data_IF_934542316186
#
_entry.id   IF_934542316186
#
_cell.length_a   1.000
_cell.length_b   1.000
_cell.length_c   1.000
_cell.angle_alpha   90.00
_cell.angle_beta   90.00
_cell.angle_gamma   90.00
#
_symmetry.space_group_name_H-M   'P 1'
#
loop_
_entity.id
_entity.type
_entity.pdbx_description
1 polymer ?
#
# COMPACT_ATOMS: atom_id res chain seq x y z
N UNK A 1 -6.45 -5.79 6.03
CA UNK A 1 -5.39 -5.62 6.82
C UNK A 1 -5.15 -6.05 8.09
N UNK A 2 -4.04 -5.98 8.62
CA UNK A 2 -3.51 -6.42 9.92
C UNK A 2 -4.36 -5.13 11.13
N UNK A 3 -4.05 -4.01 10.73
CA UNK A 3 -4.43 -2.81 11.14
C UNK A 3 -5.96 -2.66 11.53
N UNK A 4 -7.04 -3.31 11.43
CA UNK A 4 -8.04 -3.33 11.17
C UNK A 4 -8.50 -2.57 10.04
N UNK A 5 -8.13 -2.08 8.91
CA UNK A 5 -9.10 -2.06 8.09
C UNK A 5 -9.32 -2.80 6.70
N UNK A 6 -10.66 -3.11 6.98
CA UNK A 6 -11.35 -3.76 6.01
C UNK A 6 -11.77 -3.23 4.96
N UNK A 7 -12.21 -3.97 3.52
CA UNK A 7 -12.67 -3.78 1.97
C UNK A 7 -12.81 -4.31 1.31
N UNK A 8 -13.75 -3.97 -0.36
CA UNK A 8 -14.06 -5.25 -0.92
C UNK A 8 -13.19 -4.41 -2.27
N UNK A 9 -12.95 -5.30 -3.21
CA UNK A 9 -12.33 -5.21 -4.30
C UNK A 9 -13.13 -4.25 -5.33
N UNK A 10 -12.76 -2.74 -5.65
CA UNK A 10 -13.71 -2.32 -6.03
C UNK A 10 -13.49 -2.62 -7.81
N UNK A 11 -12.30 -2.39 -8.39
CA UNK A 11 -12.07 -2.94 -9.67
C UNK A 11 -10.89 -3.84 -9.65
N UNK A 12 -10.45 -4.19 -11.12
CA UNK A 12 -8.94 -4.89 -11.45
C UNK A 12 -9.32 -4.15 -12.49
N UNK A 13 -7.73 -3.90 -12.74
CA UNK A 13 -7.30 -2.71 -13.61
C UNK A 13 -6.53 -3.67 -14.47
N UNK A 14 -6.20 -2.66 -15.67
CA UNK A 14 -4.81 -3.84 -16.21
C UNK A 14 -3.63 -2.68 -15.63
N UNK A 15 -2.85 -3.37 -16.26
CA UNK A 15 -1.46 -3.10 -15.61
C UNK A 15 -0.91 -1.90 -16.18
N UNK A 16 -1.31 -1.26 -17.37
CA UNK A 16 -1.00 -0.64 -18.03
C UNK A 16 -1.79 1.05 -17.55
N UNK A 17 -3.00 0.92 -16.75
CA UNK A 17 -3.72 1.82 -15.68
C UNK A 17 -3.10 1.80 -14.44
N UNK A 18 -2.38 1.51 -13.81
CA UNK A 18 -1.66 1.76 -12.64
C UNK A 18 -0.89 2.37 -12.95
N UNK A 19 -0.10 3.09 -11.89
CA UNK A 19 0.41 4.07 -11.24
C UNK A 19 2.17 3.35 -11.08
N UNK A 20 3.39 4.31 -11.52
CA UNK A 20 4.14 3.40 -11.65
C UNK A 20 5.16 4.01 -10.99
N UNK A 21 5.87 3.44 -10.39
CA UNK A 21 7.38 3.86 -9.60
C UNK A 21 8.20 3.96 -11.06
N UNK A 22 9.18 5.29 -10.24
CA UNK A 22 10.65 5.42 -11.31
C UNK A 22 10.97 4.65 -11.69
N UNK A 23 11.61 3.64 -11.72
CA UNK A 23 12.01 2.77 -11.91
C UNK A 23 10.92 1.55 -13.08
N UNK A 24 9.61 2.50 -13.44
CA UNK A 24 8.92 1.41 -13.89
C UNK A 24 7.92 0.44 -13.38
N UNK A 25 8.21 0.11 -12.37
CA UNK A 25 7.54 -0.56 -11.48
C UNK A 25 5.96 -0.54 -11.08
N UNK A 26 4.78 -1.20 -11.70
CA UNK A 26 3.25 -1.10 -11.23
C UNK A 26 3.04 -1.44 -9.83
N UNK A 27 2.37 -0.19 -9.61
CA UNK A 27 2.37 -0.52 -8.07
C UNK A 27 0.92 -1.83 -8.23
N UNK A 28 0.48 -2.51 -7.22
CA UNK A 28 -0.62 -3.39 -6.99
C UNK A 28 -1.79 -3.24 -6.41
N UNK A 29 -1.40 -2.35 -5.48
CA UNK A 29 -2.67 -1.91 -4.75
C UNK A 29 -2.73 -0.39 -4.43
N UNK A 30 -4.00 0.03 -4.58
CA UNK A 30 -4.39 1.79 -4.49
C UNK A 30 -5.27 1.55 -3.41
N UNK A 31 -4.77 2.51 -1.81
CA UNK A 31 -5.62 2.68 -0.97
C UNK A 31 -5.63 3.95 -0.59
N UNK A 32 -7.24 4.43 -0.10
CA UNK A 32 -8.45 5.71 0.14
C UNK A 32 -6.84 6.03 1.66
N UNK A 33 -6.46 6.92 1.37
CA UNK A 33 -5.55 7.54 2.70
C UNK A 33 -6.70 8.40 3.74
N UNK A 34 -7.98 8.25 3.35
CA UNK A 34 -9.11 9.44 4.25
C UNK A 34 -9.17 8.41 5.60
N UNK A 35 -8.66 7.15 5.32
CA UNK A 35 -9.29 5.87 6.07
C UNK A 35 -8.47 5.79 7.41
N UNK A 36 -7.03 6.45 7.27
CA UNK A 36 -5.81 6.08 8.12
C UNK A 36 -6.14 6.96 9.35
N UNK A 37 -6.43 8.97 9.44
CA UNK A 37 -6.70 9.82 9.82
C UNK A 37 -8.12 9.69 10.72
N UNK A 38 -8.98 8.89 10.08
CA UNK A 38 -10.27 9.28 10.89
C UNK A 38 -10.39 7.47 11.71
N UNK A 39 -9.03 6.91 11.94
CA UNK A 39 -9.07 5.60 12.61
C UNK A 39 -8.25 5.65 13.80
N UNK A 40 -7.15 6.69 13.32
CA UNK A 40 -6.33 6.74 13.49
C UNK A 40 -5.36 5.26 13.76
N UNK A 41 -5.33 4.57 12.31
CA UNK A 41 -4.56 3.29 12.50
C UNK A 41 -3.30 3.79 12.18
N UNK A 42 -2.27 4.60 12.60
CA UNK A 42 -0.60 5.21 11.74
C UNK A 42 -0.16 4.12 11.56
N UNK A 43 -0.36 2.93 12.06
CA UNK A 43 0.45 1.93 12.55
C UNK A 43 0.76 0.96 11.00
N UNK A 44 -0.72 0.79 10.30
CA UNK A 44 -0.27 0.99 8.83
C UNK A 44 0.78 1.31 7.70
N UNK A 45 0.91 3.04 8.23
CA UNK A 45 1.58 3.45 7.87
C UNK A 45 2.94 3.53 8.05
N UNK A 46 3.65 2.82 9.08
CA UNK A 46 4.76 2.82 9.72
C UNK A 46 4.94 1.36 9.43
N UNK A 47 3.72 0.29 9.18
CA UNK A 47 4.48 -1.24 8.57
C UNK A 47 4.88 -0.74 7.26
N UNK A 48 3.88 0.09 6.20
CA UNK A 48 4.27 -0.22 4.56
C UNK A 48 5.34 1.09 4.50
N UNK A 49 6.26 1.79 5.77
CA UNK A 49 7.77 2.53 5.38
C UNK A 49 8.62 1.59 5.75
N UNK A 50 8.52 0.86 6.96
CA UNK A 50 9.29 -0.40 7.43
C UNK A 50 9.30 -1.74 6.37
N UNK A 51 8.38 -2.27 5.71
CA UNK A 51 8.36 -3.05 5.00
C UNK A 51 8.96 -3.01 3.48
N UNK A 52 8.75 -1.70 3.41
CA UNK A 52 9.86 -0.72 2.33
C UNK A 52 11.11 -0.76 2.18
N UNK A 53 11.48 -0.43 3.56
CA UNK A 53 13.06 -0.11 4.17
C UNK A 53 13.79 -1.81 3.78
N UNK A 54 13.10 -2.69 4.34
CA UNK A 54 13.11 -4.01 5.20
C UNK A 54 13.44 -4.74 3.35
N UNK A 55 12.69 -4.51 2.11
CA UNK A 55 12.80 -5.21 0.75
C UNK A 55 14.21 -4.72 0.18
N UNK A 56 14.72 -3.07 0.06
CA UNK A 56 15.67 -2.87 -0.51
C UNK A 56 16.83 -3.00 0.56
N UNK A 57 17.12 -3.42 1.90
CA UNK A 57 17.91 -4.15 3.21
C UNK A 57 18.04 -5.23 2.80
N UNK A 58 17.32 -5.75 1.39
CA UNK A 58 17.11 -7.29 1.09
C UNK A 58 16.52 -8.03 2.19
N UNK A 59 16.27 -8.13 3.45
CA UNK A 59 15.81 -8.80 4.63
C UNK A 59 14.46 -9.62 3.80
N UNK A 60 14.42 -10.94 4.24
CA UNK A 60 13.73 -12.46 3.96
C UNK A 60 13.08 -12.24 5.53
#
# INVERSE_FOLDING_TARGET
GRHGNKGVIARILPVEDMPFLPDGTPLDIVLNPIGVPSRMNLGQIFEAHLGWAANELGFK
#
